data_IF_014888243302
#
_entry.id   IF_014888243302
#
_cell.length_a   1.000
_cell.length_b   1.000
_cell.length_c   1.000
_cell.angle_alpha   90.00
_cell.angle_beta   90.00
_cell.angle_gamma   90.00
#
_symmetry.space_group_name_H-M   'P 1'
#
loop_
_entity.id
_entity.type
_entity.pdbx_description
1 polymer ?
#
# COMPACT_ATOMS: atom_id res chain seq x y z
N UNK A 1 7.14 8.46 -8.95
CA UNK A 1 6.44 9.45 -8.11
C UNK A 1 5.86 8.89 -6.75
N UNK A 2 5.93 10.09 -5.79
CA UNK A 2 5.70 9.44 -4.62
C UNK A 2 4.34 10.08 -4.60
N UNK A 3 3.23 9.32 -4.19
CA UNK A 3 1.85 9.64 -3.85
C UNK A 3 1.70 10.24 -2.10
N UNK A 4 0.18 10.08 -2.18
CA UNK A 4 0.00 10.13 -0.34
C UNK A 4 -1.69 10.24 -0.09
N UNK A 5 -1.96 9.58 0.82
CA UNK A 5 -3.41 9.51 1.25
C UNK A 5 -3.14 9.44 2.59
N UNK A 6 -4.74 9.60 3.15
CA UNK A 6 -4.82 9.27 4.78
C UNK A 6 -5.60 8.55 4.71
N UNK A 7 -5.94 7.30 5.74
CA UNK A 7 -6.87 6.29 6.30
C UNK A 7 -6.71 5.65 7.17
N UNK A 8 -7.33 5.07 8.02
CA UNK A 8 -7.84 4.44 9.40
C UNK A 8 -7.40 3.19 9.19
N UNK A 9 -6.62 3.30 10.57
CA UNK A 9 -5.77 1.94 10.71
C UNK A 9 -7.15 1.39 11.37
N UNK A 10 -6.97 -0.07 10.38
CA UNK A 10 -7.96 -1.46 10.41
C UNK A 10 -7.22 -2.46 11.05
N UNK A 11 -8.01 -3.46 11.55
CA UNK A 11 -7.30 -5.21 11.78
C UNK A 11 -8.37 -5.70 11.53
N UNK A 12 -7.61 -6.72 10.88
CA UNK A 12 -8.69 -8.05 10.35
C UNK A 12 -9.07 -8.85 12.12
N UNK A 13 -10.73 -9.17 12.11
CA UNK A 13 -10.85 -9.79 13.31
C UNK A 13 -10.54 -11.08 13.82
N UNK A 14 -9.28 -11.47 12.98
CA UNK A 14 -8.92 -12.75 13.09
C UNK A 14 -8.12 -12.86 14.53
N UNK A 15 -7.85 -13.85 15.23
CA UNK A 15 -6.86 -13.95 16.72
C UNK A 15 -5.46 -14.35 15.17
N UNK A 16 -4.77 -13.14 16.54
CA UNK A 16 -3.29 -12.64 15.36
C UNK A 16 -3.68 -11.77 14.34
N UNK A 17 -4.62 -11.44 13.50
CA UNK A 17 -4.86 -10.49 12.36
C UNK A 17 -4.01 -8.90 12.57
N UNK A 18 -3.63 -9.38 10.84
CA UNK A 18 -2.71 -8.40 10.75
C UNK A 18 -3.40 -6.82 10.76
N UNK A 19 -2.49 -5.76 11.55
CA UNK A 19 -3.02 -4.06 10.87
C UNK A 19 -2.72 -3.65 9.38
N UNK A 20 -3.47 -3.28 9.29
CA UNK A 20 -3.52 -2.49 7.53
C UNK A 20 -4.22 -1.27 7.77
N UNK A 21 -4.10 -0.87 6.37
CA UNK A 21 -4.94 0.25 5.99
C UNK A 21 -5.18 0.10 4.33
N UNK A 22 -6.57 0.43 4.32
CA UNK A 22 -7.14 0.14 3.21
C UNK A 22 -6.93 1.87 2.27
N UNK A 23 -6.70 1.05 0.65
CA UNK A 23 -6.02 2.15 -0.02
C UNK A 23 -6.63 2.23 -1.11
N UNK A 24 -7.21 4.09 -1.15
CA UNK A 24 -8.25 4.53 -2.03
C UNK A 24 -8.10 3.70 -3.40
N UNK A 25 -9.58 3.66 -3.92
CA UNK A 25 -9.46 3.18 -5.76
C UNK A 25 -8.90 3.62 -6.53
N UNK A 26 -9.70 4.98 -6.16
CA UNK A 26 -8.52 6.07 -7.42
C UNK A 26 -7.01 5.90 -7.32
N UNK A 27 -6.75 5.13 -5.89
CA UNK A 27 -5.24 5.24 -6.46
C UNK A 27 -4.78 3.57 -6.84
N UNK A 28 -5.38 3.01 -6.33
CA UNK A 28 -4.94 1.31 -6.73
C UNK A 28 -5.32 1.46 -8.24
N UNK A 29 -6.34 0.91 -8.85
CA UNK A 29 -7.17 1.03 -10.04
C UNK A 29 -6.23 1.54 -11.04
N UNK A 30 -5.51 2.82 -11.62
CA UNK A 30 -4.41 3.38 -12.78
C UNK A 30 -3.71 2.22 -12.37
N UNK A 31 -2.83 2.43 -11.32
CA UNK A 31 -1.89 1.21 -11.04
C UNK A 31 -1.93 -0.29 -11.56
N UNK A 32 -3.16 -0.89 -11.33
CA UNK A 32 -3.07 -2.26 -11.69
C UNK A 32 -3.27 -2.24 -13.27
N UNK A 33 -3.35 -1.03 -14.09
CA UNK A 33 -3.85 -1.20 -15.77
C UNK A 33 -2.13 -1.22 -15.64
N UNK A 34 -1.29 -0.61 -15.03
CA UNK A 34 0.33 0.10 -15.61
C UNK A 34 1.17 -1.09 -15.28
N UNK A 35 0.78 -1.84 -14.66
CA UNK A 35 1.96 -3.02 -14.49
C UNK A 35 1.71 -4.22 -13.96
N UNK A 36 3.20 -5.24 -14.68
CA UNK A 36 3.09 -6.40 -14.28
C UNK A 36 2.96 -6.94 -13.20
N UNK A 37 1.79 -7.59 -12.70
CA UNK A 37 1.60 -8.13 -11.25
C UNK A 37 0.56 -9.75 -11.42
N UNK A 38 1.31 -10.18 -10.84
CA UNK A 38 1.35 -11.79 -10.17
C UNK A 38 0.01 -11.68 -9.22
N UNK A 39 -0.81 -12.05 -9.66
CA UNK A 39 -2.09 -11.90 -9.10
C UNK A 39 -2.21 -10.58 -8.29
N UNK A 40 -2.49 -9.35 -8.60
CA UNK A 40 -2.97 -8.24 -7.74
C UNK A 40 -2.34 -7.56 -7.65
N UNK A 41 -0.61 -8.01 -7.18
CA UNK A 41 0.30 -7.29 -6.24
C UNK A 41 0.85 -6.41 -6.98
N UNK A 42 0.62 -4.71 -6.04
CA UNK A 42 1.53 -3.92 -6.85
C UNK A 42 2.63 -3.74 -5.59
N UNK A 43 3.82 -3.69 -5.93
CA UNK A 43 5.09 -3.41 -5.38
C UNK A 43 5.21 -1.91 -4.95
N UNK A 44 5.46 -1.66 -4.09
CA UNK A 44 5.72 0.02 -3.26
C UNK A 44 6.50 -0.44 -2.21
N UNK A 45 7.09 1.01 -1.83
CA UNK A 45 8.02 1.32 -0.83
C UNK A 45 6.85 2.65 -0.39
N UNK A 46 6.28 1.83 0.68
CA UNK A 46 5.89 3.02 1.63
C UNK A 46 6.11 3.67 2.47
N UNK A 47 5.86 4.67 3.31
CA UNK A 47 6.39 5.45 4.47
C UNK A 47 4.99 6.13 5.30
N UNK A 48 5.10 6.43 6.68
CA UNK A 48 4.51 7.07 7.97
C UNK A 48 5.66 7.51 8.79
N UNK A 49 4.91 8.61 8.90
CA UNK A 49 6.21 9.62 9.70
C UNK A 49 7.48 9.48 9.13
N UNK A 50 8.74 9.33 10.28
CA UNK A 50 9.86 8.84 9.20
C UNK A 50 10.28 7.26 9.08
N UNK A 51 9.04 5.99 9.18
CA UNK A 51 9.60 5.03 8.66
C UNK A 51 9.05 4.74 7.50
N UNK A 52 9.96 4.34 6.72
CA UNK A 52 9.75 3.83 5.21
C UNK A 52 10.14 2.27 5.24
N UNK A 53 9.01 1.04 4.48
CA UNK A 53 9.59 0.37 4.65
C UNK A 53 9.15 -0.45 3.20
N UNK A 54 9.56 -1.64 2.67
CA UNK A 54 9.16 -1.88 1.45
C UNK A 54 7.93 -3.03 1.31
N UNK A 55 6.78 -2.81 0.60
CA UNK A 55 5.55 -3.48 0.90
C UNK A 55 4.93 -3.73 -0.85
N UNK A 56 3.68 -4.42 -0.76
CA UNK A 56 2.73 -4.46 -1.75
C UNK A 56 1.25 -3.57 -1.31
N UNK A 57 0.61 -2.93 -2.86
CA UNK A 57 -0.84 -2.86 -2.25
C UNK A 57 -1.64 -4.57 -2.53
N UNK A 58 -2.14 -4.83 -1.50
CA UNK A 58 -2.24 -6.32 -1.90
C UNK A 58 -3.90 -6.79 -2.00
N UNK A 59 -4.33 -7.42 -2.87
CA UNK A 59 -6.01 -7.49 -2.86
C UNK A 59 -6.37 -7.57 -1.54
N UNK A 60 -7.44 -7.18 -1.32
CA UNK A 60 -8.25 -7.58 -0.28
C UNK A 60 -9.61 -8.58 -0.44
N UNK A 61 -9.57 -8.72 -1.59
CA UNK A 61 -10.79 -9.79 -2.03
C UNK A 61 -11.94 -8.86 -2.84
N UNK A 62 -12.07 -8.19 -2.06
CA UNK A 62 -13.13 -6.95 -2.63
C UNK A 62 -13.02 -5.54 -3.92
N UNK A 63 -12.42 -6.13 -4.52
CA UNK A 63 -11.47 -5.12 -5.65
C UNK A 63 -10.71 -4.37 -4.84
N UNK A 64 -10.49 -4.38 -3.84
CA UNK A 64 -9.89 -3.48 -3.12
C UNK A 64 -8.55 -3.68 -2.39
N UNK A 65 -7.23 -2.82 -2.67
CA UNK A 65 -6.35 -3.10 -1.89
C UNK A 65 -5.83 -2.80 -0.60
N UNK A 66 -5.00 -3.32 0.39
CA UNK A 66 -4.77 -3.09 1.49
C UNK A 66 -3.15 -2.63 1.85
N UNK A 67 -2.80 -1.73 2.30
CA UNK A 67 -1.30 -2.02 3.08
C UNK A 67 -1.29 -2.41 4.14
N UNK A 68 -0.46 -3.83 4.46
CA UNK A 68 -0.11 -4.18 5.88
C UNK A 68 0.92 -3.11 7.13
N UNK A 69 0.53 -2.74 8.17
CA UNK A 69 1.12 -2.20 8.91
C UNK A 69 2.10 -3.27 9.77
N UNK A 70 3.31 -3.83 9.29
CA UNK A 70 3.90 -4.08 10.19
C UNK A 70 3.80 -4.14 11.58
N UNK A 71 3.97 -5.00 12.73
CA UNK A 71 4.32 -4.60 14.18
C UNK A 71 5.16 -3.37 14.51
N UNK A 72 6.75 -4.00 13.79
CA UNK A 72 8.02 -3.05 13.98
C UNK A 72 7.38 -1.24 13.36
N UNK A 73 6.73 -1.29 12.35
CA UNK A 73 6.42 0.43 11.79
C UNK A 73 5.58 0.95 13.27
N UNK A 74 4.30 0.33 13.43
CA UNK A 74 3.43 0.34 14.44
C UNK A 74 3.64 0.86 15.67
N UNK A 75 4.74 0.23 16.05
CA UNK A 75 5.73 0.46 17.41
C UNK A 75 6.27 1.86 16.96
N UNK A 76 7.18 1.57 16.38
CA UNK A 76 8.08 2.89 16.19
C UNK A 76 7.46 4.50 15.83
N UNK A 77 6.54 4.32 15.02
CA UNK A 77 5.38 5.40 15.20
C UNK A 77 4.05 5.73 15.71
N UNK A 78 4.09 4.89 16.82
CA UNK A 78 2.82 4.83 17.93
C UNK A 78 1.87 4.59 17.26
N UNK A 79 1.68 3.75 16.20
CA UNK A 79 0.49 3.35 15.26
C UNK A 79 -0.87 2.54 16.18
N UNK A 80 -1.75 2.77 16.56
CA UNK A 80 -2.81 2.19 17.37
C UNK A 80 -4.00 1.65 16.22
N UNK A 81 -4.72 1.20 16.47
CA UNK A 81 -6.22 0.62 15.66
C UNK A 81 -6.91 1.71 16.07
N UNK A 82 -7.93 2.26 15.05
CA UNK A 82 -8.52 3.30 14.39
C UNK A 82 -7.58 4.52 14.66
N UNK A 83 -6.83 5.02 14.17
CA UNK A 83 -6.06 6.29 14.37
C UNK A 83 -6.01 6.19 12.90
N UNK A 84 -6.33 7.81 12.19
CA UNK A 84 -6.26 8.08 11.13
C UNK A 84 -4.84 8.39 10.60
N UNK A 85 -3.89 7.74 9.66
CA UNK A 85 -2.88 8.13 9.50
C UNK A 85 -2.40 8.67 8.15
N UNK A 86 -1.36 9.02 7.55
CA UNK A 86 -1.10 9.82 6.44
C UNK A 86 0.24 8.51 6.13
N UNK A 87 -0.11 8.10 4.40
CA UNK A 87 0.60 6.96 3.83
C UNK A 87 1.06 7.72 2.81
N UNK A 88 2.37 8.14 2.43
CA UNK A 88 3.22 8.14 1.77
C UNK A 88 3.85 6.68 0.59
N UNK A 89 3.65 6.54 -0.49
CA UNK A 89 4.27 5.77 -1.42
C UNK A 89 4.69 6.02 -2.64
N UNK A 90 5.59 4.91 -3.29
CA UNK A 90 6.45 5.39 -4.39
C UNK A 90 5.74 3.81 -5.17
N UNK A 91 6.09 3.93 -6.46
CA UNK A 91 5.56 2.50 -7.08
C UNK A 91 7.32 1.67 -7.37
N UNK A 92 7.71 0.45 -7.56
CA UNK A 92 8.92 -0.14 -7.52
C UNK A 92 8.30 -1.20 -8.75
N UNK A 93 7.45 -0.39 -9.46
CA UNK A 93 7.23 -1.25 -10.87
C UNK A 93 8.22 -0.37 -11.93
N UNK A 94 9.25 -1.85 -12.67
CA UNK A 94 9.69 -0.93 -13.54
C UNK A 94 8.82 -0.43 -14.74
N UNK A 95 9.35 0.54 -14.84
CA UNK A 95 8.76 1.16 -16.42
C UNK A 95 9.26 0.10 -17.17
N UNK A 96 8.22 -0.31 -17.78
CA UNK A 96 8.38 -0.59 -19.32
C UNK A 96 8.75 0.35 -20.34
N UNK A 97 10.07 0.92 -20.98
CA UNK A 97 10.12 1.67 -21.31
C UNK A 97 9.23 1.65 -22.83
N UNK A 98 8.70 2.36 -22.86
CA UNK A 98 7.95 2.48 -24.43
C UNK A 98 8.44 2.47 -25.05
N UNK A 99 8.48 1.27 -25.89
CA UNK A 99 9.06 1.06 -27.31
C UNK A 99 8.18 2.42 -28.15
N UNK A 100 8.69 2.99 -28.24
CA UNK A 100 8.54 3.94 -29.28
C UNK A 100 8.70 3.41 -30.38
N UNK A 101 7.54 2.78 -31.10
CA UNK A 101 7.84 2.74 -32.46
C UNK A 101 7.83 3.75 -33.26
N UNK A 102 9.02 4.14 -34.28
CA UNK A 102 9.31 5.26 -35.09
C UNK A 102 9.11 4.49 -36.28
#
# INVERSE_FOLDING_TARGET
>A
MKQTFTALVERFESQGGWYYVSVPTKISKPLELLGGHRFGFIAVTAIVGNTSWPTSFMPKGDETHIIALPAKVRSKEKITLGMEIEISFETRVRERKQEVFI
#
